data_IF_682895920747
#
_entry.id   IF_682895920747
#
_cell.length_a   1.000
_cell.length_b   1.000
_cell.length_c   1.000
_cell.angle_alpha   90.00
_cell.angle_beta   90.00
_cell.angle_gamma   90.00
#
_symmetry.space_group_name_H-M   'P 1'
#
loop_
_entity.id
_entity.type
_entity.pdbx_description
1 polymer ?
#
# COMPACT_ATOMS: atom_id res chain seq x y z
N UNK A 1 48.04 11.92 3.40
CA UNK A 1 47.87 11.38 1.95
C UNK A 1 47.19 10.15 2.43
N UNK A 2 45.88 9.89 2.46
CA UNK A 2 45.36 8.09 2.86
C UNK A 2 45.29 7.92 1.34
N UNK A 3 45.93 6.52 1.39
CA UNK A 3 45.87 5.83 -0.02
C UNK A 3 44.76 4.69 0.14
N UNK A 4 43.57 5.21 -0.97
CA UNK A 4 42.84 4.46 -1.38
C UNK A 4 43.01 3.22 -1.94
N UNK A 5 42.42 2.08 -1.54
CA UNK A 5 43.05 0.46 -1.61
C UNK A 5 41.52 0.78 -2.69
N UNK A 6 42.15 -0.08 -4.58
CA UNK A 6 40.89 -0.81 -5.10
C UNK A 6 40.21 -1.16 -4.95
N UNK A 7 38.67 -0.89 -5.01
CA UNK A 7 37.82 -2.04 -5.02
C UNK A 7 38.23 -3.20 -5.71
N UNK A 8 38.17 -4.39 -5.37
CA UNK A 8 38.35 -5.71 -5.99
C UNK A 8 37.28 -5.81 -7.09
N UNK A 9 37.22 -5.73 -7.78
CA UNK A 9 35.48 -6.21 -9.30
C UNK A 9 35.85 -7.70 -9.07
N UNK A 10 35.08 -8.55 -8.60
CA UNK A 10 34.95 -9.43 -8.46
C UNK A 10 34.48 -9.71 -9.86
N UNK A 11 35.55 -10.78 -10.64
CA UNK A 11 35.21 -11.69 -11.77
C UNK A 11 33.77 -12.49 -11.63
N UNK A 12 32.72 -12.08 -12.20
CA UNK A 12 31.65 -13.08 -12.25
C UNK A 12 32.04 -14.81 -12.87
N UNK A 13 32.25 -15.86 -12.37
CA UNK A 13 32.62 -16.94 -13.15
C UNK A 13 31.10 -17.03 -13.56
N UNK A 14 31.21 -17.26 -15.08
CA UNK A 14 29.65 -18.24 -15.89
C UNK A 14 29.98 -19.32 -15.86
N UNK A 15 29.19 -19.76 -14.58
CA UNK A 15 29.09 -21.29 -14.53
C UNK A 15 27.67 -21.45 -15.12
N UNK A 16 27.98 -22.71 -15.89
CA UNK A 16 26.73 -23.04 -17.05
C UNK A 16 25.90 -23.66 -16.35
N UNK A 17 24.64 -22.49 -15.93
CA UNK A 17 23.67 -23.38 -16.07
C UNK A 17 22.57 -24.09 -16.93
N UNK A 18 22.62 -25.52 -16.51
CA UNK A 18 21.53 -26.30 -17.13
C UNK A 18 20.39 -25.99 -16.56
N UNK A 19 19.45 -25.39 -17.62
CA UNK A 19 18.01 -25.71 -17.49
C UNK A 19 17.02 -26.37 -18.28
N UNK A 20 15.84 -26.69 -18.27
CA UNK A 20 15.13 -27.67 -18.77
C UNK A 20 14.25 -26.55 -19.85
N UNK A 21 14.33 -27.37 -20.96
CA UNK A 21 13.34 -26.03 -21.87
C UNK A 21 11.79 -26.69 -22.00
N UNK A 22 11.56 -25.53 -22.00
CA UNK A 22 9.51 -26.18 -21.71
C UNK A 22 9.46 -25.72 -22.55
N UNK A 23 7.74 -26.80 -23.48
CA UNK A 23 7.45 -26.26 -24.62
C UNK A 23 6.26 -25.09 -24.48
N UNK A 24 5.71 -24.57 -25.36
CA UNK A 24 4.41 -23.77 -25.26
C UNK A 24 3.13 -24.13 -24.51
N UNK A 25 2.90 -25.32 -24.50
CA UNK A 25 1.85 -26.03 -24.21
C UNK A 25 2.19 -26.48 -23.00
N UNK A 26 3.25 -26.68 -22.23
CA UNK A 26 3.10 -27.01 -20.47
C UNK A 26 3.42 -25.10 -20.18
N UNK A 27 3.92 -24.22 -20.47
CA UNK A 27 4.00 -22.98 -19.70
C UNK A 27 2.50 -22.86 -18.80
N UNK A 28 2.17 -22.88 -18.94
CA UNK A 28 0.67 -22.50 -17.88
C UNK A 28 0.72 -23.48 -16.81
N UNK A 29 0.91 -24.80 -17.16
CA UNK A 29 1.39 -25.85 -15.74
C UNK A 29 2.14 -25.36 -14.90
N UNK A 30 3.24 -25.16 -15.29
CA UNK A 30 4.68 -25.04 -15.06
C UNK A 30 4.13 -23.71 -14.17
N UNK A 31 3.97 -22.56 -14.34
CA UNK A 31 3.23 -21.36 -13.65
C UNK A 31 2.07 -21.19 -12.93
N UNK A 32 1.22 -22.19 -13.23
CA UNK A 32 0.31 -22.62 -11.94
C UNK A 32 0.46 -23.17 -10.73
N UNK A 33 1.89 -24.38 -11.26
CA UNK A 33 3.05 -24.94 -10.09
C UNK A 33 3.44 -23.40 -9.42
N UNK A 34 4.19 -23.11 -9.77
CA UNK A 34 5.34 -21.95 -9.45
C UNK A 34 3.96 -20.81 -8.44
N UNK A 35 2.97 -20.81 -8.87
CA UNK A 35 2.26 -19.92 -8.10
C UNK A 35 1.13 -19.95 -7.35
N UNK A 36 1.04 -21.11 -7.03
CA UNK A 36 0.31 -22.04 -5.83
C UNK A 36 0.55 -21.38 -4.37
N UNK A 37 1.50 -20.59 -4.47
CA UNK A 37 1.57 -19.81 -2.85
C UNK A 37 1.37 -18.07 -3.24
N UNK A 38 1.03 -18.19 -4.36
CA UNK A 38 0.54 -16.35 -5.17
C UNK A 38 1.42 -15.66 -4.82
N UNK A 39 2.69 -15.60 -4.85
CA UNK A 39 3.60 -14.70 -4.81
C UNK A 39 3.91 -13.55 -5.90
N UNK A 40 4.18 -12.79 -5.87
CA UNK A 40 4.22 -11.26 -7.21
C UNK A 40 5.35 -12.14 -8.09
N UNK A 41 5.46 -10.91 -8.88
CA UNK A 41 5.82 -11.17 -10.37
C UNK A 41 7.18 -11.64 -10.55
N UNK A 42 7.48 -10.85 -9.51
CA UNK A 42 9.57 -11.54 -9.28
C UNK A 42 9.85 -12.48 -8.67
N UNK A 43 9.06 -12.53 -7.68
CA UNK A 43 9.55 -13.88 -6.77
C UNK A 43 9.25 -15.03 -7.35
N UNK A 44 7.73 -15.23 -8.56
CA UNK A 44 7.38 -16.33 -9.07
C UNK A 44 8.54 -16.32 -10.46
N UNK A 45 8.63 -15.56 -10.98
CA UNK A 45 9.31 -15.22 -11.99
C UNK A 45 11.03 -15.74 -11.88
N UNK A 46 11.50 -15.39 -10.10
CA UNK A 46 12.87 -15.97 -9.53
C UNK A 46 12.99 -17.71 -9.71
N UNK A 47 11.80 -18.17 -8.83
CA UNK A 47 11.33 -19.45 -8.74
C UNK A 47 11.35 -20.43 -10.07
N UNK A 48 11.08 -19.69 -11.00
CA UNK A 48 10.79 -20.01 -12.52
C UNK A 48 12.20 -20.33 -13.16
N UNK A 49 12.84 -19.04 -13.06
CA UNK A 49 14.11 -18.85 -13.75
C UNK A 49 14.97 -19.62 -13.71
N UNK A 50 14.98 -20.49 -11.94
CA UNK A 50 16.07 -21.04 -11.36
C UNK A 50 16.28 -22.99 -11.93
N UNK A 51 14.89 -23.05 -13.09
CA UNK A 51 15.16 -24.32 -12.76
C UNK A 51 15.11 -24.13 -14.96
N UNK A 52 13.79 -23.29 -15.19
CA UNK A 52 13.29 -23.46 -16.47
C UNK A 52 13.90 -22.52 -17.48
N UNK A 53 13.47 -22.89 -18.82
CA UNK A 53 13.78 -22.10 -19.76
C UNK A 53 12.53 -22.07 -20.86
N UNK A 54 12.43 -20.48 -21.39
CA UNK A 54 11.35 -20.66 -22.61
C UNK A 54 11.59 -19.02 -23.35
N UNK A 55 11.30 -19.08 -24.47
CA UNK A 55 11.56 -17.13 -25.07
C UNK A 55 10.08 -16.71 -23.94
N UNK A 56 10.52 -15.65 -23.56
CA UNK A 56 9.26 -14.72 -23.30
C UNK A 56 8.60 -14.80 -21.55
N UNK A 57 9.23 -15.79 -20.66
CA UNK A 57 9.13 -15.76 -19.29
C UNK A 57 8.83 -15.09 -18.87
N UNK A 58 9.55 -13.84 -18.86
CA UNK A 58 9.38 -12.51 -17.89
C UNK A 58 7.74 -12.09 -18.00
N UNK A 59 7.45 -12.08 -19.30
CA UNK A 59 6.21 -11.63 -20.14
C UNK A 59 5.16 -12.84 -19.83
N UNK A 60 5.33 -13.62 -19.66
CA UNK A 60 4.06 -14.86 -19.76
C UNK A 60 3.79 -14.74 -18.40
N UNK A 61 5.24 -15.05 -17.09
CA UNK A 61 4.75 -15.05 -15.87
C UNK A 61 4.22 -13.66 -15.33
N UNK A 62 4.73 -12.58 -15.78
CA UNK A 62 3.59 -11.15 -15.84
C UNK A 62 2.57 -11.43 -15.80
N UNK A 63 2.07 -11.60 -16.91
CA UNK A 63 0.73 -11.94 -17.55
C UNK A 63 -0.19 -13.20 -16.73
N UNK A 64 0.61 -14.32 -16.11
CA UNK A 64 0.14 -15.22 -15.54
C UNK A 64 -0.55 -14.52 -14.00
N UNK A 65 0.12 -13.95 -13.36
CA UNK A 65 0.18 -13.14 -11.85
C UNK A 65 -1.01 -12.11 -12.13
N UNK A 66 -0.62 -11.23 -13.18
CA UNK A 66 -1.69 -10.17 -12.89
C UNK A 66 -2.97 -10.57 -13.50
N UNK A 67 -3.44 -11.72 -14.18
CA UNK A 67 -4.51 -12.37 -14.23
C UNK A 67 -5.07 -13.30 -13.26
N UNK A 68 -4.07 -13.87 -12.29
CA UNK A 68 -4.66 -14.58 -11.31
C UNK A 68 -5.82 -13.99 -10.35
N UNK A 69 -6.89 -14.33 -10.72
CA UNK A 69 -8.67 -14.12 -9.80
C UNK A 69 -7.86 -13.60 -8.05
N UNK A 70 -7.71 -15.13 -7.55
CA UNK A 70 -7.57 -14.92 -5.84
C UNK A 70 -6.13 -13.49 -6.00
N UNK A 71 -4.90 -13.01 -6.41
CA UNK A 71 -4.31 -12.49 -6.31
C UNK A 71 -5.14 -10.79 -6.71
N UNK A 72 -5.92 -10.90 -7.36
CA UNK A 72 -6.71 -9.50 -8.05
C UNK A 72 -7.88 -9.20 -6.93
N UNK A 73 -8.36 -10.39 -6.15
CA UNK A 73 -8.91 -10.07 -4.79
C UNK A 73 -8.79 -9.64 -4.04
N UNK A 74 -7.83 -10.13 -3.64
CA UNK A 74 -7.21 -9.57 -2.36
C UNK A 74 -6.35 -8.15 -2.17
N UNK A 75 -5.38 -8.03 -3.46
CA UNK A 75 -5.07 -7.25 -4.13
C UNK A 75 -5.65 -5.51 -3.59
N UNK A 76 -5.08 -4.87 -2.19
CA UNK A 76 -5.66 -3.45 -2.18
C UNK A 76 -5.51 -2.97 -3.43
N UNK A 77 -6.58 -2.08 -3.48
CA UNK A 77 -6.46 -1.35 -4.89
C UNK A 77 -6.61 0.44 -3.91
N UNK A 78 -5.86 0.91 -4.32
CA UNK A 78 -5.55 2.40 -4.27
C UNK A 78 -6.95 2.86 -4.42
N UNK A 79 -7.58 3.22 -3.30
CA UNK A 79 -8.80 3.94 -3.61
C UNK A 79 -8.69 5.03 -4.57
N UNK A 80 -8.72 5.60 -5.30
CA UNK A 80 -8.32 6.78 -5.96
C UNK A 80 -9.49 7.40 -5.70
N UNK A 81 -10.05 7.55 -4.30
CA UNK A 81 -11.04 8.69 -4.42
C UNK A 81 -10.18 9.92 -4.32
N UNK A 82 -10.00 11.23 -5.54
CA UNK A 82 -9.62 12.55 -5.30
C UNK A 82 -10.97 13.17 -4.83
N UNK A 83 -10.82 12.94 -3.24
CA UNK A 83 -11.95 13.74 -2.89
C UNK A 83 -12.13 15.10 -3.48
N UNK A 84 -13.28 15.47 -3.64
CA UNK A 84 -13.25 17.13 -3.76
C UNK A 84 -12.87 18.16 -3.08
N UNK A 85 -11.50 18.78 -3.50
CA UNK A 85 -11.05 19.79 -2.27
C UNK A 85 -12.08 20.82 -2.58
N UNK A 86 -12.80 21.80 -1.73
CA UNK A 86 -13.21 23.00 -1.88
C UNK A 86 -11.90 24.00 -1.50
N UNK A 87 -11.43 24.97 -2.26
CA UNK A 87 -10.75 26.07 -2.23
C UNK A 87 -10.62 26.65 -0.72
N UNK A 88 -9.62 27.00 -0.26
CA UNK A 88 -10.19 27.98 0.68
C UNK A 88 -10.35 29.28 0.46
N UNK A 89 -10.19 29.87 -0.88
CA UNK A 89 -10.51 31.07 -1.58
C UNK A 89 -12.00 30.73 -1.71
N UNK A 90 -12.13 29.77 -1.83
CA UNK A 90 -14.14 29.88 -1.90
C UNK A 90 -14.73 29.90 -0.75
N UNK A 91 -14.06 30.31 0.06
CA UNK A 91 -14.80 30.22 1.78
C UNK A 91 -14.72 31.56 2.39
N UNK A 92 -15.77 31.91 3.43
CA UNK A 92 -15.88 32.57 3.99
C UNK A 92 -15.50 32.65 5.42
N UNK A 93 -15.59 32.91 6.62
CA UNK A 93 -15.92 32.14 8.07
C UNK A 93 -17.33 31.46 8.63
N UNK A 94 -16.91 30.64 8.84
CA UNK A 94 -18.16 30.03 9.23
C UNK A 94 -18.64 29.41 7.83
N UNK A 95 -18.46 29.31 6.38
CA UNK A 95 -19.23 28.47 5.74
C UNK A 95 -18.56 26.92 5.97
N UNK A 96 -17.57 26.72 6.26
CA UNK A 96 -17.12 25.34 6.21
C UNK A 96 -16.97 25.26 7.46
N UNK A 97 -17.30 23.97 8.48
CA UNK A 97 -16.92 23.72 9.48
C UNK A 97 -16.68 22.26 9.57
N UNK A 98 -15.58 21.90 9.86
CA UNK A 98 -15.38 20.66 10.47
C UNK A 98 -15.59 20.37 12.00
N UNK A 99 -16.28 18.76 12.50
CA UNK A 99 -16.59 18.62 13.44
C UNK A 99 -16.15 17.64 13.11
N UNK A 100 -15.50 16.79 14.75
CA UNK A 100 -14.87 15.37 15.21
C UNK A 100 -15.12 15.45 16.30
N UNK A 101 -14.90 13.98 17.10
CA UNK A 101 -14.79 13.38 18.42
C UNK A 101 -13.17 13.00 18.86
N UNK A 102 -12.80 13.33 19.51
CA UNK A 102 -11.21 12.79 20.12
C UNK A 102 -11.71 12.10 21.07
N UNK A 103 -11.76 10.50 21.13
CA UNK A 103 -11.36 9.48 22.55
C UNK A 103 -11.69 8.23 21.79
N UNK A 104 -11.41 7.24 22.94
CA UNK A 104 -11.17 7.24 24.62
C UNK A 104 -9.89 8.26 24.68
N UNK A 105 -9.97 9.09 25.47
CA UNK A 105 -8.26 9.96 26.04
C UNK A 105 -8.60 9.22 27.71
N UNK A 106 -7.44 9.38 28.07
CA UNK A 106 -7.32 9.13 29.60
C UNK A 106 -8.43 10.07 30.34
N UNK A 107 -8.98 9.51 31.68
CA UNK A 107 -10.01 10.43 32.17
C UNK A 107 -9.41 12.13 33.12
N UNK A 108 -9.91 12.99 32.59
CA UNK A 108 -9.81 14.49 33.31
C UNK A 108 -10.23 14.52 35.20
N UNK A 109 -10.09 15.50 35.31
CA UNK A 109 -10.24 15.22 36.54
C UNK A 109 -11.71 15.38 36.59
N UNK A 110 -12.67 15.89 35.70
CA UNK A 110 -13.89 16.34 35.72
C UNK A 110 -14.63 14.80 35.01
N UNK A 111 -14.10 13.74 35.19
CA UNK A 111 -14.50 12.32 34.40
C UNK A 111 -14.62 12.75 32.82
N UNK A 112 -14.60 13.55 32.28
CA UNK A 112 -14.07 13.53 30.60
C UNK A 112 -13.48 12.65 29.99
N UNK A 113 -13.91 12.17 29.25
CA UNK A 113 -12.82 10.90 27.94
C UNK A 113 -12.81 11.32 26.87
N UNK A 114 -13.47 12.40 26.49
CA UNK A 114 -13.65 12.62 24.60
C UNK A 114 -13.41 14.48 24.58
N UNK A 115 -13.40 14.74 23.70
CA UNK A 115 -12.88 16.50 23.45
C UNK A 115 -13.71 16.57 21.59
N UNK A 116 -15.23 16.92 22.05
CA UNK A 116 -15.30 18.14 20.36
C UNK A 116 -14.49 18.23 20.10
N UNK A 117 -14.16 18.36 18.87
CA UNK A 117 -13.65 19.66 18.15
C UNK A 117 -13.96 20.12 17.03
N UNK A 118 -14.12 21.63 16.86
CA UNK A 118 -14.82 22.02 16.08
C UNK A 118 -13.87 23.11 15.32
N UNK A 119 -13.78 22.93 13.99
CA UNK A 119 -12.69 23.78 13.07
C UNK A 119 -13.28 24.53 12.18
N UNK A 120 -12.93 25.77 12.24
CA UNK A 120 -13.83 26.73 10.94
C UNK A 120 -12.75 26.30 9.62
N UNK A 121 -12.73 26.05 8.45
CA UNK A 121 -11.78 25.72 7.38
C UNK A 121 -11.19 27.13 6.90
N UNK A 122 -12.05 28.24 6.85
CA UNK A 122 -11.71 29.46 6.51
C UNK A 122 -10.44 29.62 7.73
N UNK A 123 -10.93 30.41 8.87
CA UNK A 123 -10.23 31.12 9.53
C UNK A 123 -9.36 29.74 9.99
N UNK A 124 -8.82 28.75 10.20
CA UNK A 124 -8.81 28.23 10.94
C UNK A 124 -8.77 28.45 12.57
N UNK A 125 -10.12 28.76 12.77
CA UNK A 125 -10.40 28.83 13.99
C UNK A 125 -10.78 27.40 14.74
N UNK A 126 -10.42 27.23 16.16
CA UNK A 126 -10.80 25.61 16.69
C UNK A 126 -10.92 25.78 18.18
N UNK A 127 -12.50 25.24 18.32
CA UNK A 127 -13.00 25.20 19.50
C UNK A 127 -13.19 23.70 19.75
N UNK A 128 -12.70 23.51 20.99
CA UNK A 128 -12.87 22.60 21.81
C UNK A 128 -13.86 21.96 23.34
N UNK A 129 -14.79 21.30 23.14
CA UNK A 129 -14.92 21.06 24.47
C UNK A 129 -14.99 19.76 24.68
N UNK A 130 -14.96 19.45 26.21
CA UNK A 130 -14.67 17.95 26.96
C UNK A 130 -16.28 17.36 26.94
N UNK A 131 -16.05 16.12 26.59
CA UNK A 131 -17.40 15.51 26.43
C UNK A 131 -17.22 14.30 27.58
N UNK A 132 -18.54 13.85 28.20
CA UNK A 132 -18.22 12.72 29.21
C UNK A 132 -19.17 11.26 28.29
N UNK A 133 -19.22 11.32 26.85
CA UNK A 133 -20.01 10.81 25.98
C UNK A 133 -19.86 10.90 24.54
N UNK A 134 -20.25 10.56 23.32
CA UNK A 134 -20.83 10.84 22.39
C UNK A 134 -21.88 10.79 22.32
N UNK A 135 -23.19 10.67 22.69
CA UNK A 135 -24.41 10.69 21.95
C UNK A 135 -24.96 11.82 21.47
N UNK A 136 -25.31 11.74 20.72
CA UNK A 136 -26.10 12.79 20.10
C UNK A 136 -26.95 14.09 21.20
N UNK A 137 -27.58 13.69 22.01
CA UNK A 137 -27.61 14.75 23.25
C UNK A 137 -27.00 15.67 23.75
N UNK A 138 -25.50 14.96 23.64
CA UNK A 138 -24.26 15.70 24.24
C UNK A 138 -23.97 16.71 23.31
N UNK A 139 -24.08 16.15 21.65
CA UNK A 139 -23.64 17.29 20.53
C UNK A 139 -24.37 17.82 20.28
N UNK A 140 -25.64 17.81 20.24
CA UNK A 140 -27.06 18.96 19.82
C UNK A 140 -27.64 19.22 20.56
#
# INVERSE_FOLDING_TARGET
MIKLKPASAKKKDKSIQNKILIPKALIKDVLQTVHAPHFGIQKTYEFVKAKYYWRGMYSDTKSFVENCSECLQNKSRPHNTLPRLIPKKDLAPGEMIAIDIVGKLPRSTDNKFYVLTIIDHYSRYLETIPLNNCTSQSII
#
